data_IF_731162939346
#
_entry.id   IF_731162939346
#
_cell.length_a   1.000
_cell.length_b   1.000
_cell.length_c   1.000
_cell.angle_alpha   90.00
_cell.angle_beta   90.00
_cell.angle_gamma   90.00
#
_symmetry.space_group_name_H-M   'P 1'
#
loop_
_entity.id
_entity.type
_entity.pdbx_description
1 polymer ?
#
# COMPACT_ATOMS: atom_id res chain seq x y z
N UNK A 1 -29.94 14.14 31.75
CA UNK A 1 -27.98 14.60 31.72
C UNK A 1 -27.62 14.00 30.19
N UNK A 2 -27.16 14.89 29.50
CA UNK A 2 -27.25 14.71 28.34
C UNK A 2 -25.45 14.30 28.35
N UNK A 3 -25.07 13.18 27.35
CA UNK A 3 -23.78 12.50 27.31
C UNK A 3 -23.19 13.18 27.11
N UNK A 4 -21.72 13.45 27.24
CA UNK A 4 -20.86 14.31 26.60
C UNK A 4 -20.61 13.94 25.61
N UNK A 5 -20.78 14.97 24.34
CA UNK A 5 -20.29 14.73 23.31
C UNK A 5 -19.08 14.89 23.03
N UNK A 6 -18.40 13.49 22.46
CA UNK A 6 -17.72 12.92 21.92
C UNK A 6 -16.96 14.05 21.05
N UNK A 7 -15.45 14.15 21.36
CA UNK A 7 -14.69 15.26 20.69
C UNK A 7 -14.33 14.38 19.38
N UNK A 8 -14.66 15.36 17.85
CA UNK A 8 -14.59 15.36 16.96
C UNK A 8 -12.96 15.53 16.89
N UNK A 9 -12.21 13.84 15.99
CA UNK A 9 -10.84 14.13 15.93
C UNK A 9 -11.11 14.37 14.20
N UNK A 10 -10.09 15.19 13.88
CA UNK A 10 -10.23 15.39 12.21
C UNK A 10 -9.79 13.74 12.00
N UNK A 11 -10.50 12.99 11.24
CA UNK A 11 -10.56 11.79 10.76
C UNK A 11 -11.76 10.92 10.96
N UNK A 12 -11.89 10.87 12.10
CA UNK A 12 -12.92 10.40 12.88
C UNK A 12 -14.32 10.57 14.10
N UNK A 13 -14.59 11.26 12.50
CA UNK A 13 -16.23 11.79 13.53
C UNK A 13 -16.94 11.59 12.08
N UNK A 14 -17.62 10.70 11.94
CA UNK A 14 -18.39 10.24 10.82
C UNK A 14 -18.65 9.31 10.66
N UNK A 15 -19.22 8.43 9.60
CA UNK A 15 -19.26 6.93 8.77
C UNK A 15 -18.04 6.47 8.83
N UNK A 16 -17.63 4.93 9.29
CA UNK A 16 -16.77 4.52 9.23
C UNK A 16 -17.03 3.23 8.14
N UNK A 17 -16.13 2.88 7.16
CA UNK A 17 -16.56 1.69 6.48
C UNK A 17 -16.52 0.20 6.97
N UNK A 18 -17.85 -0.60 7.14
CA UNK A 18 -17.31 -2.07 7.38
C UNK A 18 -16.40 -2.33 6.71
N UNK A 19 -15.66 -2.36 5.75
CA UNK A 19 -14.17 -2.53 5.33
C UNK A 19 -13.32 -1.94 6.07
N UNK A 20 -13.29 -0.95 6.56
CA UNK A 20 -12.36 -0.15 7.81
C UNK A 20 -12.59 -0.97 9.04
N UNK A 21 -13.12 -0.83 9.60
CA UNK A 21 -13.88 -1.92 10.76
C UNK A 21 -13.55 -3.23 10.35
N UNK A 22 -13.59 -4.07 9.61
CA UNK A 22 -12.63 -5.52 9.06
C UNK A 22 -11.58 -5.15 9.54
N UNK A 23 -10.52 -4.67 8.60
CA UNK A 23 -9.24 -4.17 8.34
C UNK A 23 -8.72 -3.99 9.71
N UNK A 24 -9.07 -2.73 10.72
CA UNK A 24 -8.36 -2.67 11.83
C UNK A 24 -8.62 -3.49 12.68
N UNK A 25 -9.22 -4.48 12.59
CA UNK A 25 -9.63 -5.82 13.41
C UNK A 25 -8.55 -6.89 12.57
N UNK A 26 -8.43 -6.74 11.49
CA UNK A 26 -7.31 -7.66 11.52
C UNK A 26 -6.34 -7.72 11.14
N UNK A 27 -5.71 -6.40 11.03
CA UNK A 27 -4.51 -5.77 11.31
C UNK A 27 -4.02 -6.12 13.08
N UNK A 28 -4.89 -6.01 13.61
CA UNK A 28 -4.94 -6.31 15.20
C UNK A 28 -4.58 -7.26 15.62
N UNK A 29 -5.37 -8.42 15.07
CA UNK A 29 -5.01 -9.77 15.13
C UNK A 29 -4.00 -10.38 14.37
N UNK A 30 -3.24 -9.57 13.57
CA UNK A 30 -2.52 -10.27 12.15
C UNK A 30 -1.17 -9.22 12.25
N UNK A 31 -0.54 -9.06 13.52
CA UNK A 31 0.31 -8.24 12.92
C UNK A 31 2.02 -8.04 12.17
N UNK A 32 1.56 -9.59 11.76
CA UNK A 32 2.92 -10.27 11.05
C UNK A 32 2.74 -9.76 9.47
N UNK A 33 1.28 -9.31 9.49
CA UNK A 33 1.15 -8.58 7.75
C UNK A 33 1.45 -7.58 8.04
N UNK A 34 1.38 -6.23 8.75
CA UNK A 34 2.18 -5.05 8.65
C UNK A 34 4.12 -5.25 8.56
N UNK A 35 4.27 -6.68 9.79
CA UNK A 35 5.37 -6.99 9.22
C UNK A 35 6.38 -7.01 7.91
N UNK A 36 5.06 -8.23 7.28
CA UNK A 36 5.99 -8.49 5.91
C UNK A 36 5.60 -7.67 4.58
N UNK A 37 4.73 -6.55 4.88
CA UNK A 37 4.46 -5.26 4.12
C UNK A 37 5.10 -4.54 4.17
N UNK A 38 5.90 -3.90 5.21
CA UNK A 38 6.91 -3.56 5.49
C UNK A 38 8.42 -4.28 4.48
N UNK A 39 8.21 -5.54 5.28
CA UNK A 39 9.39 -6.31 4.42
C UNK A 39 9.37 -6.00 2.72
N UNK A 40 8.47 -6.28 2.25
CA UNK A 40 8.21 -6.07 1.02
C UNK A 40 8.34 -4.70 0.37
N UNK A 41 8.01 -3.46 1.11
CA UNK A 41 8.08 -2.58 1.08
C UNK A 41 9.56 -2.00 0.56
N UNK A 42 10.74 -2.67 1.73
CA UNK A 42 12.07 -2.37 1.82
C UNK A 42 12.67 -2.80 0.95
N UNK A 43 12.32 -4.59 0.21
CA UNK A 43 12.16 -5.12 -1.00
C UNK A 43 12.60 -4.19 -1.79
N UNK A 44 11.52 -4.28 -2.32
CA UNK A 44 11.31 -3.20 -3.95
C UNK A 44 11.51 -1.50 -3.69
N UNK A 45 11.03 -1.10 -2.93
CA UNK A 45 10.86 0.34 -2.62
C UNK A 45 12.41 1.16 -2.01
N UNK A 46 12.93 0.31 -1.41
CA UNK A 46 14.15 1.34 -0.56
C UNK A 46 15.15 0.46 -1.08
N UNK A 47 15.24 0.17 -2.60
CA UNK A 47 16.71 -0.19 -2.85
C UNK A 47 16.82 0.81 -4.11
N UNK A 48 18.43 1.15 -3.63
CA UNK A 48 18.41 2.37 -5.36
C UNK A 48 18.48 2.04 -6.39
N UNK A 49 17.63 2.26 -7.38
CA UNK A 49 17.82 1.99 -9.13
C UNK A 49 18.95 1.81 -9.36
N UNK A 50 19.65 0.50 -9.85
CA UNK A 50 20.84 0.59 -10.98
C UNK A 50 20.57 0.90 -12.44
N UNK A 51 21.18 1.99 -12.83
CA UNK A 51 20.62 2.81 -13.76
C UNK A 51 21.67 2.54 -14.95
N UNK A 52 22.68 2.12 -14.89
CA UNK A 52 23.37 0.91 -15.69
C UNK A 52 22.90 -0.58 -15.55
N UNK A 53 22.37 -0.82 -15.30
CA UNK A 53 21.65 -1.94 -15.40
C UNK A 53 20.57 -2.19 -16.55
N UNK A 54 19.95 -1.23 -16.31
CA UNK A 54 18.68 -0.47 -16.70
C UNK A 54 18.65 -0.52 -17.74
N UNK A 55 20.08 0.54 -18.72
CA UNK A 55 20.58 0.78 -19.13
C UNK A 55 20.94 -0.30 -20.09
N UNK A 56 21.91 -1.20 -19.73
CA UNK A 56 22.10 -2.47 -20.41
C UNK A 56 20.42 -3.50 -21.00
N UNK A 57 19.83 -3.34 -19.97
CA UNK A 57 18.68 -4.23 -19.98
C UNK A 57 17.86 -3.39 -21.28
N UNK A 58 18.09 -2.34 -21.56
CA UNK A 58 17.39 -1.78 -22.65
C UNK A 58 17.51 -2.11 -23.72
N UNK A 59 19.17 -1.92 -23.57
CA UNK A 59 19.54 -2.38 -25.07
C UNK A 59 19.30 -3.51 -25.40
N UNK A 60 19.40 -4.57 -25.14
CA UNK A 60 19.15 -6.06 -24.91
C UNK A 60 17.76 -6.23 -25.09
N UNK A 61 17.02 -5.02 -24.91
CA UNK A 61 15.60 -5.66 -25.13
C UNK A 61 14.90 -5.64 -26.55
N UNK A 62 14.06 -6.57 -26.80
CA UNK A 62 13.78 -6.85 -28.16
C UNK A 62 12.55 -6.64 -28.52
N UNK A 63 11.74 -5.82 -29.55
CA UNK A 63 10.46 -5.24 -30.03
C UNK A 63 9.20 -6.15 -29.10
N UNK A 64 8.82 -6.00 -28.41
CA UNK A 64 7.38 -6.29 -27.52
C UNK A 64 6.12 -5.83 -28.74
N UNK A 65 5.31 -6.61 -29.56
CA UNK A 65 3.96 -6.43 -30.04
C UNK A 65 2.96 -6.19 -28.90
N UNK A 66 2.90 -4.34 -28.92
CA UNK A 66 1.55 -4.36 -27.43
C UNK A 66 0.28 -4.51 -28.10
N UNK A 67 -0.22 -4.67 -26.47
CA UNK A 67 -1.45 -5.20 -26.59
C UNK A 67 -2.74 -4.12 -27.14
N UNK A 68 -3.13 -4.69 -28.13
CA UNK A 68 -4.72 -3.44 -28.63
C UNK A 68 -5.47 -3.45 -27.71
N UNK A 69 -6.22 -2.16 -27.08
CA UNK A 69 -6.70 -1.67 -26.43
C UNK A 69 -8.02 -1.24 -26.99
N UNK A 70 -8.44 -1.58 -28.52
CA UNK A 70 -9.73 -1.27 -29.01
C UNK A 70 -10.73 -1.80 -29.55
#
# INVERSE_FOLDING_TARGET
>A
MIAPREQYRVGHSGYVSPFTEFMDGFLAEHPEVVEDQHHGWYLFWDHKADFEEWKEARTDSVPVKGYDYF
#
